data_IF_879290948284
#
_entry.id   IF_879290948284
#
_cell.length_a   1.000
_cell.length_b   1.000
_cell.length_c   1.000
_cell.angle_alpha   90.00
_cell.angle_beta   90.00
_cell.angle_gamma   90.00
#
_symmetry.space_group_name_H-M   'P 1'
#
loop_
_entity.id
_entity.type
_entity.pdbx_description
1 polymer ?
#
# COMPACT_ATOMS: atom_id res chain seq x y z
N UNK A 1 11.85 -20.58 22.10
CA UNK A 1 10.81 -19.62 22.03
C UNK A 1 11.19 -18.42 22.47
N UNK A 2 12.22 -18.33 23.66
CA UNK A 2 12.49 -16.79 23.45
C UNK A 2 13.13 -15.73 22.70
N UNK A 3 14.35 -16.44 21.97
CA UNK A 3 14.59 -15.78 20.79
C UNK A 3 13.94 -15.82 19.56
N UNK A 4 13.52 -16.28 19.49
CA UNK A 4 12.02 -16.53 18.56
C UNK A 4 11.12 -15.23 18.39
N UNK A 5 10.67 -15.12 19.61
CA UNK A 5 9.92 -14.05 20.25
C UNK A 5 10.57 -12.83 20.31
N UNK A 6 11.75 -12.49 20.62
CA UNK A 6 12.76 -11.35 20.37
C UNK A 6 12.68 -11.19 18.93
N UNK A 7 13.25 -11.77 18.21
CA UNK A 7 13.36 -11.85 16.66
C UNK A 7 12.25 -10.95 15.56
N UNK A 8 10.74 -11.64 16.05
CA UNK A 8 9.71 -11.15 15.72
C UNK A 8 9.14 -9.86 16.18
N UNK A 9 9.67 -9.70 17.63
CA UNK A 9 9.39 -8.38 17.80
C UNK A 9 10.31 -7.34 17.55
N UNK A 10 11.37 -7.26 17.21
CA UNK A 10 12.31 -6.21 16.31
C UNK A 10 12.23 -6.17 15.17
N UNK A 11 11.54 -7.37 14.48
CA UNK A 11 11.06 -7.28 13.04
C UNK A 11 9.51 -6.20 13.05
N UNK A 12 8.72 -6.60 14.12
CA UNK A 12 7.90 -5.54 13.87
C UNK A 12 7.98 -3.57 14.27
N UNK A 13 9.23 -3.92 14.93
CA UNK A 13 9.06 -2.71 15.58
C UNK A 13 10.25 -2.02 14.17
N UNK A 14 10.58 -2.52 13.51
CA UNK A 14 11.50 -2.18 12.51
C UNK A 14 10.41 -1.71 11.09
N UNK A 15 9.54 -2.81 11.00
CA UNK A 15 8.24 -2.53 9.94
C UNK A 15 7.30 -1.50 10.51
N UNK A 16 7.15 -1.32 11.83
CA UNK A 16 6.48 0.27 11.89
C UNK A 16 7.20 1.49 11.74
N UNK A 17 8.60 1.30 12.15
CA UNK A 17 9.58 2.34 11.33
C UNK A 17 9.77 2.08 9.93
N UNK A 18 9.40 1.76 9.61
CA UNK A 18 9.82 1.29 7.88
C UNK A 18 7.95 2.18 7.20
N UNK A 19 7.13 1.47 7.98
CA UNK A 19 5.54 2.61 7.70
C UNK A 19 5.46 4.25 7.80
N UNK A 20 6.11 4.25 9.17
CA UNK A 20 6.35 5.58 9.23
C UNK A 20 6.76 6.86 8.63
N UNK A 21 8.32 6.18 8.17
CA UNK A 21 9.25 7.07 7.22
C UNK A 21 8.17 6.71 5.68
N UNK A 22 7.06 5.92 5.32
CA UNK A 22 6.29 6.49 4.11
C UNK A 22 5.38 7.22 4.21
N UNK A 23 4.97 7.52 5.70
CA UNK A 23 3.74 8.08 5.51
C UNK A 23 4.40 9.54 5.58
N UNK A 24 5.55 10.17 6.56
CA UNK A 24 6.28 11.49 6.65
C UNK A 24 6.80 11.19 5.10
N UNK A 25 6.87 10.46 3.88
CA UNK A 25 7.39 10.93 2.81
C UNK A 25 5.90 11.06 1.98
N UNK A 26 5.10 10.48 2.25
CA UNK A 26 3.57 11.10 1.51
C UNK A 26 3.11 12.29 2.15
N UNK A 27 3.24 12.84 3.67
CA UNK A 27 3.02 13.93 3.53
C UNK A 27 3.82 15.03 3.39
N UNK A 28 5.17 15.14 2.70
CA UNK A 28 5.65 15.58 2.23
C UNK A 28 5.67 16.56 0.81
N UNK A 29 5.25 15.10 0.18
CA UNK A 29 4.86 14.90 -1.43
C UNK A 29 3.36 16.10 -1.52
N UNK A 30 2.80 15.47 -0.47
CA UNK A 30 1.03 16.19 -0.51
C UNK A 30 1.74 17.61 -0.33
N UNK A 31 2.44 18.22 0.67
CA UNK A 31 2.89 19.38 0.90
C UNK A 31 3.38 20.52 -0.07
N UNK A 32 4.35 19.34 -1.00
CA UNK A 32 5.09 19.96 -1.66
C UNK A 32 3.58 20.29 -3.15
N UNK A 33 3.13 19.10 -3.34
CA UNK A 33 1.81 19.60 -4.33
C UNK A 33 1.33 21.15 -4.11
N UNK A 34 0.21 20.51 -3.01
CA UNK A 34 -0.13 21.70 -2.41
C UNK A 34 0.32 23.02 -2.71
N UNK A 35 1.71 23.32 -2.28
CA UNK A 35 2.45 24.83 -2.54
C UNK A 35 2.53 25.03 -3.90
N UNK A 36 2.90 23.78 -4.65
CA UNK A 36 3.09 24.13 -6.09
C UNK A 36 2.22 24.66 -6.92
N UNK A 37 0.59 24.22 -6.08
CA UNK A 37 -0.87 24.24 -6.87
C UNK A 37 -1.03 25.83 -6.49
N UNK A 38 -0.79 26.16 -5.09
CA UNK A 38 -0.73 27.21 -4.63
C UNK A 38 0.11 28.82 -5.59
N UNK A 39 1.25 27.80 -5.80
CA UNK A 39 1.97 29.06 -6.77
C UNK A 39 1.58 28.86 -8.00
N UNK A 40 1.01 28.38 -8.67
CA UNK A 40 0.18 28.53 -9.95
C UNK A 40 -1.12 29.30 -10.47
N UNK A 41 -1.84 29.34 -8.74
CA UNK A 41 -3.04 30.76 -8.93
C UNK A 41 -2.65 31.73 -9.04
N UNK A 42 -1.43 32.46 -8.32
CA UNK A 42 -0.92 33.47 -8.66
C UNK A 42 0.22 34.00 -9.47
N UNK A 43 0.31 32.96 -10.40
CA UNK A 43 1.82 33.08 -11.90
C UNK A 43 1.40 31.87 -13.04
N UNK A 44 1.20 32.56 -14.41
CA UNK A 44 1.06 31.96 -15.35
C UNK A 44 1.78 30.47 -15.13
N UNK A 45 1.13 29.26 -15.59
CA UNK A 45 1.96 28.03 -15.73
C UNK A 45 2.52 27.51 -16.50
N UNK A 46 3.88 27.37 -16.24
CA UNK A 46 5.06 27.20 -17.69
C UNK A 46 5.13 25.32 -17.76
N UNK A 47 5.53 25.07 -18.80
CA UNK A 47 5.67 23.39 -19.44
C UNK A 47 6.54 22.89 -18.04
N UNK A 48 7.72 23.50 -17.17
CA UNK A 48 8.59 22.91 -16.17
C UNK A 48 7.63 22.57 -15.25
N UNK A 49 6.53 23.62 -14.59
CA UNK A 49 6.29 23.61 -13.69
C UNK A 49 4.65 22.27 -13.85
N UNK A 50 4.31 22.06 -14.81
CA UNK A 50 3.58 20.37 -14.84
C UNK A 50 4.16 19.01 -15.04
N UNK A 51 5.48 19.52 -15.71
CA UNK A 51 6.18 17.99 -15.59
C UNK A 51 6.60 17.58 -13.99
N UNK A 52 6.94 18.64 -13.44
CA UNK A 52 7.30 18.48 -11.83
C UNK A 52 5.88 18.03 -10.84
N UNK A 53 4.86 18.59 -11.45
CA UNK A 53 3.35 18.07 -10.57
C UNK A 53 3.50 16.55 -10.89
N UNK A 54 3.68 16.30 -12.06
CA UNK A 54 3.07 15.36 -12.80
C UNK A 54 4.63 14.21 -12.01
N UNK A 55 5.88 14.50 -12.22
CA UNK A 55 6.30 13.41 -11.24
C UNK A 55 6.09 13.69 -10.34
N UNK A 56 5.59 14.52 -9.25
CA UNK A 56 5.28 14.39 -7.75
C UNK A 56 4.12 13.53 -7.49
N UNK A 57 3.40 13.51 -8.11
CA UNK A 57 1.97 12.99 -8.50
C UNK A 57 2.37 11.24 -8.85
N UNK A 58 2.75 10.84 -9.59
CA UNK A 58 3.41 9.43 -9.68
C UNK A 58 4.53 9.34 -8.69
N UNK A 59 5.30 10.31 -8.11
CA UNK A 59 5.93 9.49 -6.68
C UNK A 59 4.97 9.15 -5.59
N UNK A 60 3.91 10.03 -5.56
CA UNK A 60 2.93 9.82 -4.56
C UNK A 60 2.12 8.36 -4.58
N UNK A 61 1.67 8.32 -5.96
CA UNK A 61 1.13 7.12 -6.44
C UNK A 61 1.95 5.80 -5.58
N UNK A 62 3.62 5.76 -6.45
CA UNK A 62 4.44 4.56 -5.77
C UNK A 62 4.67 4.89 -4.46
N UNK A 63 4.68 5.70 -3.50
CA UNK A 63 4.91 6.04 -1.97
C UNK A 63 3.45 5.19 -1.14
N UNK A 64 2.24 5.68 -2.04
CA UNK A 64 1.19 4.93 -1.52
C UNK A 64 0.79 3.47 -1.12
N UNK A 65 1.50 3.31 -2.84
CA UNK A 65 1.34 1.86 -3.12
C UNK A 65 2.21 0.77 -1.87
N UNK A 66 3.40 1.35 -2.06
CA UNK A 66 4.47 0.95 -1.29
C UNK A 66 3.86 1.02 0.36
N UNK A 67 3.10 2.25 1.01
CA UNK A 67 2.82 2.36 2.43
C UNK A 67 1.90 1.04 2.45
N UNK A 68 0.72 0.99 1.49
CA UNK A 68 0.15 -0.16 1.77
C UNK A 68 0.58 -1.63 1.72
N UNK A 69 1.26 -1.81 0.90
CA UNK A 69 2.07 -3.27 1.39
C UNK A 69 3.18 -3.73 2.20
N UNK A 70 3.31 -2.19 2.89
CA UNK A 70 4.05 -2.41 4.12
C UNK A 70 2.82 -2.71 5.59
N UNK A 71 1.85 -1.98 5.28
CA UNK A 71 0.66 -2.03 6.41
C UNK A 71 0.07 -3.30 6.20
N UNK A 72 -0.03 -4.17 5.42
CA UNK A 72 -0.32 -5.49 4.96
C UNK A 72 0.42 -6.49 5.60
N UNK A 73 1.84 -6.21 5.26
CA UNK A 73 2.87 -6.79 6.28
C UNK A 73 2.95 -6.90 7.63
N UNK A 74 2.52 -6.04 8.73
CA UNK A 74 2.40 -5.67 9.61
C UNK A 74 1.40 -6.14 10.31
N UNK A 75 0.24 -5.97 9.47
CA UNK A 75 -1.17 -6.81 9.67
C UNK A 75 -0.90 -7.75 10.28
N UNK A 76 -0.12 -8.65 8.88
CA UNK A 76 0.00 -10.77 9.40
C UNK A 76 1.02 -10.65 9.85
N UNK A 77 2.36 -9.80 10.37
CA UNK A 77 3.44 -10.10 11.61
C UNK A 77 2.73 -9.68 12.77
N UNK A 78 1.23 -8.84 12.97
CA UNK A 78 0.87 -8.92 14.29
C UNK A 78 0.15 -9.96 14.89
N UNK A 79 -0.83 -10.48 13.75
CA UNK A 79 -1.79 -11.68 13.28
C UNK A 79 -0.51 -12.88 14.16
N UNK A 80 0.37 -13.07 13.33
CA UNK A 80 1.18 -13.87 13.84
C UNK A 80 1.97 -14.21 15.42
N UNK A 81 2.38 -12.95 15.57
CA UNK A 81 2.26 -12.83 17.06
C UNK A 81 1.47 -13.40 17.66
N UNK A 82 0.31 -12.75 18.32
CA UNK A 82 -0.81 -13.07 18.68
C UNK A 82 -0.98 -14.68 18.49
N UNK A 83 -0.84 -15.33 17.48
CA UNK A 83 -1.30 -16.73 17.77
C UNK A 83 -0.32 -17.52 18.43
N UNK A 84 1.18 -17.01 17.88
CA UNK A 84 1.62 -17.52 18.82
C UNK A 84 2.30 -16.93 20.25
N UNK A 85 1.43 -16.03 20.91
CA UNK A 85 1.52 -15.97 22.12
C UNK A 85 0.62 -16.46 22.77
N UNK A 86 -0.41 -16.50 21.78
CA UNK A 86 -2.08 -17.71 22.35
C UNK A 86 -1.50 -18.91 22.29
N UNK A 87 -0.82 -19.69 21.59
CA UNK A 87 0.31 -20.98 21.63
C UNK A 87 0.76 -21.42 22.43
N UNK A 88 1.46 -20.29 23.20
CA UNK A 88 2.81 -20.09 24.25
C UNK A 88 1.98 -19.93 25.30
N UNK A 89 1.12 -19.16 25.68
CA UNK A 89 0.41 -19.29 26.93
C UNK A 89 -0.77 -20.44 27.31
N UNK A 90 -1.12 -21.09 26.40
CA UNK A 90 -2.49 -22.39 26.10
C UNK A 90 -1.24 -23.64 26.44
N UNK A 91 0.41 -23.55 26.12
CA UNK A 91 0.62 -24.54 25.72
C UNK A 91 0.99 -25.34 27.04
N UNK A 92 1.12 -25.21 28.26
CA UNK A 92 1.43 -24.88 29.65
C UNK A 92 1.12 -26.44 30.29
N UNK A 93 -0.34 -26.67 30.27
CA UNK A 93 -0.89 -28.24 30.82
C UNK A 93 -2.40 -27.62 29.64
N UNK A 94 -2.70 -28.36 28.99
CA UNK A 94 -4.07 -28.58 27.96
C UNK A 94 -4.55 -29.95 27.94
N UNK A 95 -5.39 -30.47 28.31
CA UNK A 95 -6.47 -31.64 28.28
C UNK A 95 -6.52 -31.52 26.56
N UNK A 96 -6.97 -32.77 26.25
CA UNK A 96 -7.22 -33.25 24.72
C UNK A 96 -8.66 -32.26 23.95
N UNK A 97 -9.44 -32.20 25.43
CA UNK A 97 -10.15 -31.31 25.15
C UNK A 97 -10.68 -30.35 24.55
N UNK A 98 -9.53 -29.08 25.52
CA UNK A 98 -8.87 -27.84 25.21
C UNK A 98 -7.87 -27.83 23.96
N UNK A 99 -7.19 -28.95 23.88
CA UNK A 99 -6.62 -29.08 22.16
C UNK A 99 -7.21 -28.41 21.29
N UNK A 100 -8.47 -29.48 21.59
CA UNK A 100 -9.71 -29.65 20.12
C UNK A 100 -10.72 -27.93 20.31
N UNK A 101 -10.49 -27.83 21.21
CA UNK A 101 -10.75 -26.15 21.09
C UNK A 101 -10.11 -25.28 20.79
N UNK A 102 -8.85 -25.20 20.76
CA UNK A 102 -7.62 -24.88 20.35
C UNK A 102 -7.58 -24.62 19.04
N UNK A 103 -7.43 -25.97 18.52
CA UNK A 103 -7.58 -26.34 17.00
C UNK A 103 -8.24 -25.19 16.18
N UNK A 104 -9.63 -25.63 16.68
CA UNK A 104 -11.01 -24.96 16.18
C UNK A 104 -10.57 -23.41 16.26
N UNK A 105 -10.28 -22.70 17.21
CA UNK A 105 -9.67 -21.45 17.31
C UNK A 105 -8.66 -21.14 16.13
N UNK A 106 -7.75 -21.88 16.37
CA UNK A 106 -6.52 -21.53 15.36
C UNK A 106 -7.17 -22.07 14.07
N UNK A 107 -8.35 -22.49 12.93
CA UNK A 107 -8.29 -22.84 12.10
C UNK A 107 -9.39 -21.59 11.66
N UNK A 108 -10.24 -21.21 12.62
CA UNK A 108 -11.09 -20.23 12.12
C UNK A 108 -10.26 -19.14 11.97
N UNK A 109 -9.19 -18.70 12.91
CA UNK A 109 -8.51 -17.42 12.64
C UNK A 109 -7.71 -17.27 11.29
N UNK A 110 -7.07 -19.18 11.16
CA UNK A 110 -6.09 -18.41 9.81
C UNK A 110 -7.20 -18.75 8.20
N UNK A 111 -8.50 -18.99 8.56
CA UNK A 111 -10.07 -18.64 7.66
C UNK A 111 -10.13 -17.26 7.32
N UNK A 112 -10.30 -16.95 8.63
CA UNK A 112 -10.15 -15.25 8.67
C UNK A 112 -8.99 -14.16 8.28
N UNK A 113 -7.84 -14.32 8.30
CA UNK A 113 -6.55 -14.20 7.87
C UNK A 113 -6.75 -14.22 6.15
N UNK A 114 -7.00 -15.44 5.44
CA UNK A 114 -7.17 -15.72 4.06
C UNK A 114 -7.84 -14.73 3.94
N UNK A 115 -9.37 -14.51 4.62
CA UNK A 115 -10.48 -13.51 3.60
C UNK A 115 -9.96 -12.49 3.95
N UNK A 116 -9.27 -11.54 4.70
CA UNK A 116 -8.66 -10.60 4.83
C UNK A 116 -7.42 -9.97 3.81
N UNK A 117 -6.30 -11.01 3.53
CA UNK A 117 -6.03 -11.29 2.47
C UNK A 117 -5.95 -11.12 1.46
N UNK A 118 -7.01 -11.66 1.12
CA UNK A 118 -8.09 -12.02 -0.11
C UNK A 118 -8.45 -10.31 -0.43
N UNK A 119 -9.13 -9.54 0.35
CA UNK A 119 -9.93 -8.26 0.22
C UNK A 119 -8.78 -7.53 0.28
N UNK A 120 -7.78 -7.87 0.68
CA UNK A 120 -6.69 -6.99 0.52
C UNK A 120 -5.76 -6.79 -0.86
N UNK A 121 -5.77 -7.67 -1.02
CA UNK A 121 -5.28 -7.96 -2.59
C UNK A 121 -6.15 -7.63 -3.99
N UNK A 122 -7.71 -7.86 -3.43
CA UNK A 122 -8.87 -7.58 -4.21
C UNK A 122 -8.93 -5.82 -4.31
N UNK A 123 -8.54 -5.36 -3.48
CA UNK A 123 -8.30 -3.63 -3.50
C UNK A 123 -7.25 -3.09 -3.69
N UNK A 124 -6.22 -3.63 -4.06
CA UNK A 124 -4.65 -3.33 -4.98
C UNK A 124 -4.76 -3.79 -6.41
N UNK A 125 -5.47 -4.94 -6.56
CA UNK A 125 -5.89 -5.39 -8.09
C UNK A 125 -7.17 -4.38 -8.52
N UNK A 126 -7.92 -3.83 -7.98
CA UNK A 126 -8.95 -2.74 -8.15
C UNK A 126 -8.37 -1.27 -8.55
N UNK A 127 -7.06 -0.81 -7.76
CA UNK A 127 -6.79 0.16 -8.19
C UNK A 127 -5.75 0.38 -9.02
N UNK A 128 -4.95 -0.86 -9.45
CA UNK A 128 -4.00 -0.74 -10.47
C UNK A 128 -5.25 -1.00 -11.74
N UNK A 129 -6.58 -1.61 -11.78
CA UNK A 129 -6.99 -1.68 -12.97
C UNK A 129 -7.34 -0.13 -13.30
N UNK A 130 -8.05 0.83 -11.93
CA UNK A 130 -7.86 1.86 -12.36
C UNK A 130 -7.14 2.72 -12.80
N UNK A 131 -5.49 2.71 -12.54
CA UNK A 131 -4.62 3.49 -12.87
C UNK A 131 -4.18 3.13 -14.18
N UNK A 132 -4.16 1.97 -14.79
CA UNK A 132 -3.96 1.13 -16.07
C UNK A 132 -5.51 1.76 -17.28
N UNK A 133 -6.62 1.99 -16.67
CA UNK A 133 -7.40 2.73 -17.43
C UNK A 133 -7.26 3.73 -18.18
N UNK A 134 -6.78 4.67 -16.34
CA UNK A 134 -6.54 5.88 -17.29
C UNK A 134 -5.20 6.15 -17.86
N UNK A 135 -4.34 5.22 -17.80
CA UNK A 135 -2.89 5.29 -18.51
C UNK A 135 -3.42 5.18 -19.98
N UNK A 136 -4.24 4.27 -20.48
CA UNK A 136 -5.16 3.81 -21.72
C UNK A 136 -5.56 4.60 -22.42
N UNK A 137 -6.52 5.69 -21.53
CA UNK A 137 -7.72 7.12 -21.95
C UNK A 137 -6.53 8.02 -22.15
N UNK A 138 -5.47 7.95 -21.76
CA UNK A 138 -4.25 9.30 -22.07
C UNK A 138 -3.87 9.26 -23.23
N UNK A 139 -3.11 7.39 -23.20
CA UNK A 139 -2.38 7.00 -24.97
C UNK A 139 -3.96 7.26 -25.86
N UNK A 140 -4.48 7.02 -25.97
CA UNK A 140 -5.70 7.11 -26.87
C UNK A 140 -6.02 8.89 -27.13
N UNK A 141 -6.02 9.80 -25.93
CA UNK A 141 -5.86 11.14 -26.45
C UNK A 141 -4.73 11.95 -26.98
N UNK A 142 -3.27 11.04 -26.67
CA UNK A 142 -2.36 11.39 -27.15
C UNK A 142 -2.47 10.88 -28.40
N UNK A 143 -2.59 9.87 -28.97
CA UNK A 143 -2.82 9.12 -30.57
C UNK A 143 -3.45 10.37 -31.09
N UNK A 144 -4.71 10.59 -30.66
CA UNK A 144 -5.62 11.11 -31.05
C UNK A 144 -5.08 12.43 -31.49
N UNK A 145 -4.33 13.31 -30.74
CA UNK A 145 -3.92 14.81 -30.92
C UNK A 145 -2.45 14.45 -31.99
N UNK A 146 -1.96 13.42 -31.66
CA UNK A 146 -0.60 13.56 -32.75
C UNK A 146 -1.12 13.34 -33.88
N UNK A 147 -1.94 12.69 -34.24
CA UNK A 147 -2.92 12.13 -35.67
C UNK A 147 -3.52 13.38 -36.35
N UNK A 148 -4.19 13.85 -35.28
CA UNK A 148 -5.02 15.37 -35.88
C UNK A 148 -3.90 16.49 -36.09
N UNK A 149 -3.02 16.85 -35.30
CA UNK A 149 -1.92 17.97 -35.47
C UNK A 149 -1.14 17.11 -37.10
N UNK A 150 -0.58 16.05 -37.35
CA UNK A 150 -0.22 15.63 -38.56
C UNK A 150 -0.91 15.79 -40.13
N UNK A 151 -2.17 15.71 -39.82
CA UNK A 151 -3.25 16.20 -40.39
C UNK A 151 -3.30 17.44 -41.38
N UNK A 152 -3.54 18.67 -40.11
CA UNK A 152 -3.31 19.78 -40.20
C UNK A 152 -2.19 20.27 -41.10
N UNK A 153 -0.83 19.26 -40.87
CA UNK A 153 0.21 20.21 -41.39
C UNK A 153 0.25 19.28 -42.90
N UNK A 154 -0.85 18.16 -43.31
CA UNK A 154 -0.78 17.84 -44.98
C UNK A 154 -1.78 18.33 -45.58
N UNK A 155 -2.63 19.03 -44.84
CA UNK A 155 -3.85 20.29 -45.76
C UNK A 155 -3.64 21.67 -46.15
#
# INVERSE_FOLDING_TARGET
AEELSKKFMQQNVELQREIEAFRSKLDYIVTFINEKLDQKKTTPATSSSVSMLQLAFENMQQTEMKLLELKLKSVSQQEENDLLKYLMEKSQNISSIEQMQLFAIIEQRLLEREIDLVRQELEITERKAVQLEQAVNFLYVFIFNYYYSYFEILV
#
